data_IF_863027982749
#
_entry.id   IF_863027982749
#
_cell.length_a   1.000
_cell.length_b   1.000
_cell.length_c   1.000
_cell.angle_alpha   90.00
_cell.angle_beta   90.00
_cell.angle_gamma   90.00
#
_symmetry.space_group_name_H-M   'P 1'
#
loop_
_entity.id
_entity.type
_entity.pdbx_description
1 polymer ?
#
# COMPACT_ATOMS: atom_id res chain seq x y z
N UNK A 1 23.92 -93.91 -22.85
CA UNK A 1 22.97 -94.49 -21.77
C UNK A 1 23.18 -92.73 -21.27
N UNK A 2 22.71 -91.96 -21.77
CA UNK A 2 21.28 -91.60 -22.29
C UNK A 2 19.55 -91.15 -21.27
N UNK A 3 18.95 -90.32 -21.81
CA UNK A 3 18.08 -90.11 -20.92
C UNK A 3 18.21 -89.22 -20.05
N UNK A 4 17.88 -88.17 -19.70
CA UNK A 4 16.31 -87.17 -20.66
C UNK A 4 15.60 -87.18 -19.73
N UNK A 5 14.40 -86.28 -19.30
CA UNK A 5 13.75 -85.13 -20.16
C UNK A 5 12.56 -85.83 -20.21
N UNK A 6 11.01 -85.29 -19.98
CA UNK A 6 10.74 -83.62 -20.44
C UNK A 6 9.63 -83.14 -18.52
N UNK A 7 9.21 -82.32 -18.14
CA UNK A 7 8.54 -81.07 -18.98
C UNK A 7 7.41 -80.88 -20.00
N UNK A 8 6.82 -79.92 -19.42
CA UNK A 8 5.59 -78.94 -20.46
C UNK A 8 4.05 -79.74 -20.07
N UNK A 9 3.09 -78.70 -19.58
CA UNK A 9 2.08 -78.06 -20.17
C UNK A 9 1.30 -78.83 -20.23
N UNK A 10 0.12 -78.31 -20.01
CA UNK A 10 -1.06 -77.69 -20.60
C UNK A 10 -2.42 -77.32 -20.09
N UNK A 11 -3.41 -75.58 -20.42
CA UNK A 11 -3.85 -74.78 -19.29
C UNK A 11 -5.33 -75.05 -19.60
N UNK A 12 -6.32 -73.82 -18.67
CA UNK A 12 -7.22 -73.65 -19.19
C UNK A 12 -8.01 -73.81 -17.64
N UNK A 13 -8.61 -73.12 -17.05
CA UNK A 13 -9.19 -71.60 -16.77
C UNK A 13 -9.88 -71.74 -15.45
N UNK A 14 -9.91 -70.04 -14.85
CA UNK A 14 -10.58 -69.23 -15.75
C UNK A 14 -10.60 -67.91 -14.65
N UNK A 15 -10.32 -66.72 -15.27
CA UNK A 15 -10.86 -65.09 -14.58
C UNK A 15 -10.78 -64.55 -13.79
N UNK A 16 -10.35 -63.47 -12.80
CA UNK A 16 -10.54 -62.40 -12.54
C UNK A 16 -9.45 -61.68 -12.33
N UNK A 17 -10.00 -60.17 -12.65
CA UNK A 17 -9.05 -59.58 -13.37
C UNK A 17 -7.86 -58.51 -11.76
N UNK A 18 -6.79 -58.26 -12.08
CA UNK A 18 -5.86 -57.32 -11.78
C UNK A 18 -6.19 -56.02 -12.27
N UNK A 19 -5.04 -54.81 -11.99
CA UNK A 19 -4.23 -54.97 -10.58
C UNK A 19 -4.06 -53.91 -10.01
N UNK A 20 -3.08 -53.41 -8.92
CA UNK A 20 -2.48 -52.38 -8.53
C UNK A 20 -2.63 -51.12 -8.33
N UNK A 21 -2.01 -50.21 -8.13
CA UNK A 21 -0.82 -49.91 -7.00
C UNK A 21 -0.64 -48.69 -6.09
N UNK A 22 0.16 -48.13 -4.69
CA UNK A 22 0.04 -47.39 -4.62
C UNK A 22 -0.46 -46.42 -4.05
N UNK A 23 -0.60 -46.45 -2.81
CA UNK A 23 -0.98 -44.95 -1.76
C UNK A 23 0.11 -44.27 -1.53
N UNK A 24 -0.06 -43.37 -2.58
CA UNK A 24 1.00 -41.64 -2.26
C UNK A 24 0.02 -40.97 -1.26
N UNK A 25 0.21 -41.27 0.20
CA UNK A 25 -0.09 -39.95 1.04
C UNK A 25 0.03 -38.32 0.91
N UNK A 26 -0.73 -37.62 0.20
CA UNK A 26 -0.85 -36.04 -0.54
C UNK A 26 -0.56 -35.46 0.80
N UNK A 27 0.48 -35.63 1.67
CA UNK A 27 0.78 -34.21 1.97
C UNK A 27 0.89 -33.03 1.42
N UNK A 28 -0.41 -32.32 1.42
CA UNK A 28 -0.34 -30.68 0.54
C UNK A 28 -0.13 -29.69 1.20
N UNK A 29 1.39 -29.65 1.77
CA UNK A 29 2.03 -28.81 2.08
C UNK A 29 1.74 -27.16 1.63
N UNK A 30 1.24 -26.20 1.39
CA UNK A 30 1.46 -25.05 0.87
C UNK A 30 2.23 -24.25 1.54
N UNK A 31 3.28 -24.83 0.85
CA UNK A 31 4.44 -23.24 0.86
C UNK A 31 4.01 -22.49 -0.07
N UNK A 32 3.91 -21.73 1.41
CA UNK A 32 3.79 -19.79 0.43
C UNK A 32 5.05 -19.77 0.08
N UNK A 33 5.27 -19.15 -1.39
CA UNK A 33 6.43 -18.76 -1.74
C UNK A 33 6.15 -16.87 -0.97
N UNK A 34 7.47 -16.74 -0.46
CA UNK A 34 7.77 -15.73 0.72
C UNK A 34 8.38 -14.52 -0.49
N UNK A 35 7.57 -13.33 -0.72
CA UNK A 35 7.71 -12.44 -1.92
C UNK A 35 9.35 -12.18 -1.48
N UNK A 36 10.49 -12.51 -2.77
CA UNK A 36 11.41 -12.73 -2.82
C UNK A 36 12.32 -10.86 -2.35
N UNK A 37 11.33 -9.70 -2.75
CA UNK A 37 11.80 -9.19 -2.32
C UNK A 37 10.83 -8.08 -1.46
N UNK A 38 10.86 -7.35 -0.43
CA UNK A 38 9.57 -6.70 0.07
C UNK A 38 10.01 -5.42 0.61
N UNK A 39 10.10 -4.49 0.50
CA UNK A 39 10.52 -2.92 0.32
C UNK A 39 9.81 -2.29 1.71
N UNK A 40 8.24 -3.14 1.86
CA UNK A 40 7.63 -2.27 2.35
C UNK A 40 8.42 -2.92 3.98
N UNK A 41 8.96 -3.55 4.64
CA UNK A 41 9.52 -3.65 5.93
C UNK A 41 9.87 -2.16 6.48
N UNK A 42 10.85 -1.51 5.58
CA UNK A 42 11.28 -0.02 6.15
C UNK A 42 10.06 0.36 5.93
N UNK A 43 8.46 0.38 6.01
CA UNK A 43 8.15 1.81 6.86
C UNK A 43 7.81 1.13 8.54
N UNK A 44 7.91 -0.33 8.73
CA UNK A 44 7.50 -0.40 9.84
C UNK A 44 8.61 0.41 10.67
N UNK A 45 7.66 -0.12 12.63
CA UNK A 45 8.15 0.69 13.92
C UNK A 45 9.22 -0.35 14.48
N UNK A 46 9.35 -1.32 14.13
CA UNK A 46 10.48 -2.35 15.15
C UNK A 46 11.56 -1.89 14.59
N UNK A 47 12.35 -2.73 15.77
CA UNK A 47 13.92 -1.84 15.73
C UNK A 47 14.85 -2.62 14.49
N UNK A 48 14.22 -3.33 13.67
CA UNK A 48 14.82 -4.22 12.52
C UNK A 48 15.06 -2.71 11.70
N UNK A 49 13.94 -2.10 11.41
CA UNK A 49 14.07 -0.79 10.86
C UNK A 49 14.71 0.09 10.86
N UNK A 50 15.02 0.10 12.43
CA UNK A 50 16.17 1.27 12.58
C UNK A 50 17.32 0.91 12.65
N UNK A 51 17.79 -0.38 12.73
CA UNK A 51 19.08 -0.97 11.95
C UNK A 51 19.95 -0.34 11.02
N UNK A 52 19.04 -0.48 9.83
CA UNK A 52 19.31 -0.54 8.69
C UNK A 52 19.18 1.24 8.40
N UNK A 53 18.39 1.77 9.06
CA UNK A 53 18.01 3.41 8.25
C UNK A 53 19.02 3.98 9.44
N UNK A 54 19.91 3.82 9.90
CA UNK A 54 20.83 4.92 10.42
C UNK A 54 21.97 4.00 9.68
N UNK A 55 22.19 4.47 8.32
CA UNK A 55 23.29 4.16 7.76
C UNK A 55 24.18 5.12 7.63
N UNK A 56 25.35 5.31 8.34
CA UNK A 56 26.81 6.31 8.48
C UNK A 56 26.78 6.81 6.86
N UNK A 57 27.29 8.03 6.88
CA UNK A 57 27.63 8.95 5.14
C UNK A 57 29.14 7.76 4.52
N UNK A 58 29.65 7.18 5.80
CA UNK A 58 31.22 6.20 5.13
C UNK A 58 30.73 4.80 5.19
N UNK A 59 29.56 4.19 5.42
CA UNK A 59 29.64 2.57 5.45
C UNK A 59 27.70 2.59 4.88
N UNK A 60 27.56 3.55 3.75
CA UNK A 60 26.24 3.25 3.52
C UNK A 60 25.91 2.20 2.36
N UNK A 61 27.39 2.94 1.47
CA UNK A 61 27.90 1.79 0.40
C UNK A 61 28.24 0.40 0.11
N UNK A 62 28.40 -0.03 1.19
CA UNK A 62 28.98 -1.50 1.89
C UNK A 62 27.04 -2.18 2.70
N UNK A 63 26.76 -1.20 3.46
CA UNK A 63 25.24 -1.81 3.97
C UNK A 63 24.50 -2.21 3.11
N UNK A 64 24.16 -0.83 1.99
CA UNK A 64 23.12 -1.34 0.79
C UNK A 64 23.13 -2.81 0.32
N UNK A 65 23.96 -3.23 -0.20
CA UNK A 65 24.09 -4.54 -1.28
C UNK A 65 23.97 -5.77 -0.35
N UNK A 66 23.69 -5.65 1.35
CA UNK A 66 23.52 -6.48 2.42
C UNK A 66 22.14 -6.55 2.79
N UNK A 67 21.34 -5.39 1.93
CA UNK A 67 19.75 -5.91 2.56
C UNK A 67 19.29 -6.68 1.54
N UNK A 68 19.10 -8.07 2.45
CA UNK A 68 18.24 -9.05 1.68
C UNK A 68 16.97 -9.15 0.83
N UNK A 69 16.43 -7.99 1.79
CA UNK A 69 15.00 -8.31 1.54
C UNK A 69 14.39 -7.27 -0.17
N UNK A 70 15.81 -6.51 -0.27
CA UNK A 70 15.59 -5.27 -1.66
C UNK A 70 16.35 -6.00 -2.38
N UNK A 71 15.54 -5.46 -3.64
CA UNK A 71 15.68 -6.23 -5.22
C UNK A 71 17.32 -5.55 -5.43
N UNK A 72 18.05 -6.03 -6.43
CA UNK A 72 19.49 -5.71 -6.76
C UNK A 72 19.58 -3.70 -7.03
N UNK A 73 18.35 -3.79 -7.63
CA UNK A 73 18.42 -2.46 -8.35
C UNK A 73 17.85 -1.64 -7.01
N UNK A 74 16.76 -1.80 -6.12
CA UNK A 74 17.14 -1.22 -5.22
C UNK A 74 18.27 -1.31 -4.22
N UNK A 75 18.88 -2.17 -4.53
CA UNK A 75 20.07 -1.71 -3.55
C UNK A 75 21.11 -0.96 -4.35
N UNK A 76 21.23 -1.23 -5.76
CA UNK A 76 22.09 -0.13 -5.83
C UNK A 76 21.42 1.92 -5.73
N UNK A 77 19.94 1.65 -5.93
CA UNK A 77 19.57 3.35 -5.38
C UNK A 77 19.81 3.50 -3.81
N UNK A 78 19.94 2.45 -2.68
CA UNK A 78 20.02 2.94 -1.62
C UNK A 78 21.44 3.42 -2.23
N UNK A 79 22.51 2.71 -2.85
CA UNK A 79 23.94 3.10 -2.86
C UNK A 79 24.08 4.56 -3.15
N UNK A 80 22.85 5.08 -3.59
CA UNK A 80 23.18 6.58 -4.40
C UNK A 80 23.86 7.93 -2.67
N UNK A 81 22.84 7.85 -2.04
CA UNK A 81 23.03 8.47 -1.13
C UNK A 81 22.64 8.12 0.55
N UNK A 82 23.55 8.61 1.95
CA UNK A 82 22.82 7.89 3.20
C UNK A 82 21.22 7.93 3.16
N UNK A 83 20.81 8.81 2.80
CA UNK A 83 19.32 9.31 3.25
C UNK A 83 18.27 8.75 2.31
N UNK A 84 18.56 7.82 1.42
CA UNK A 84 17.63 7.22 0.14
C UNK A 84 16.92 6.18 0.63
N UNK A 85 17.64 5.07 1.80
CA UNK A 85 16.77 4.23 2.25
C UNK A 85 16.19 5.02 3.65
N UNK A 86 16.36 6.08 4.30
CA UNK A 86 15.05 6.54 5.68
C UNK A 86 14.17 7.57 4.29
N UNK A 87 14.46 7.99 3.33
CA UNK A 87 13.81 9.10 2.89
C UNK A 87 12.33 7.61 2.50
N UNK A 88 13.27 6.61 1.50
CA UNK A 88 11.59 5.64 1.50
C UNK A 88 10.94 4.91 2.14
N UNK A 89 11.76 4.70 3.29
CA UNK A 89 10.80 4.62 4.72
C UNK A 89 9.85 5.13 5.16
N UNK A 90 10.11 6.48 5.33
CA UNK A 90 9.81 7.78 5.40
C UNK A 90 8.20 7.74 4.60
N UNK A 91 8.23 7.40 3.38
CA UNK A 91 7.61 7.45 2.06
C UNK A 91 5.97 6.03 2.38
N UNK A 92 7.41 4.57 2.66
CA UNK A 92 6.28 3.84 2.95
C UNK A 92 5.65 3.68 3.99
N UNK A 93 6.07 4.49 5.28
CA UNK A 93 5.06 4.63 6.67
C UNK A 93 4.05 5.67 5.91
N UNK A 94 4.43 6.93 5.01
CA UNK A 94 2.93 7.76 4.84
C UNK A 94 1.86 6.71 4.17
N UNK A 95 2.31 5.58 3.55
CA UNK A 95 1.62 4.77 2.78
C UNK A 95 0.62 3.80 3.50
N UNK A 96 1.42 3.47 4.78
CA UNK A 96 1.03 2.37 5.52
C UNK A 96 0.09 3.00 6.46
N UNK A 97 -0.02 4.24 7.31
CA UNK A 97 -0.28 4.92 8.31
C UNK A 97 -1.40 5.63 7.68
N UNK A 98 -1.78 6.27 6.52
CA UNK A 98 -2.78 6.50 5.23
C UNK A 98 -3.96 5.46 5.27
N UNK A 99 -3.00 4.33 4.79
CA UNK A 99 -3.96 3.10 4.32
C UNK A 99 -4.82 2.49 5.52
N UNK A 100 -4.38 2.46 6.61
CA UNK A 100 -4.84 2.43 7.99
C UNK A 100 -5.79 3.39 8.07
N UNK A 101 -5.75 4.51 8.32
CA UNK A 101 -6.44 5.75 8.39
C UNK A 101 -7.79 5.84 7.37
N UNK A 102 -7.66 5.55 6.27
CA UNK A 102 -8.49 5.47 5.35
C UNK A 102 -9.54 3.94 5.32
N UNK A 103 -9.07 3.30 6.00
CA UNK A 103 -9.34 2.04 6.14
C UNK A 103 -10.20 1.84 7.56
N UNK A 104 -10.00 2.09 8.56
CA UNK A 104 -10.22 2.18 10.14
C UNK A 104 -11.83 1.81 10.46
N UNK A 105 -12.62 2.46 9.69
CA UNK A 105 -14.31 2.04 9.39
C UNK A 105 -14.88 0.51 8.61
N UNK A 106 -13.68 0.00 7.43
CA UNK A 106 -14.16 -0.77 6.87
C UNK A 106 -13.85 -2.19 7.26
N UNK A 107 -14.24 -3.22 6.89
CA UNK A 107 -13.93 -4.97 7.81
C UNK A 107 -12.62 -5.02 7.71
N UNK A 108 -11.85 -4.87 6.04
CA UNK A 108 -10.49 -4.80 6.17
C UNK A 108 -10.22 -3.32 6.51
N UNK A 109 -8.98 -3.29 7.50
CA UNK A 109 -9.07 -1.84 7.87
C UNK A 109 -6.79 -1.42 7.67
N UNK A 110 -7.08 -2.31 6.78
CA UNK A 110 -5.28 -2.41 6.20
C UNK A 110 -4.47 -2.12 7.72
N UNK A 111 -4.79 -3.30 8.56
CA UNK A 111 -3.59 -3.46 9.71
C UNK A 111 -2.64 -3.97 9.06
N UNK A 112 -1.39 -3.35 9.58
CA UNK A 112 0.06 -3.94 9.07
C UNK A 112 0.06 -4.98 10.59
N UNK A 113 0.59 -5.94 9.66
CA UNK A 113 1.09 -7.22 10.53
C UNK A 113 2.80 -6.88 10.77
N UNK A 114 3.32 -6.92 12.19
CA UNK A 114 4.24 -7.05 12.76
C UNK A 114 5.48 -8.06 12.33
N UNK A 115 5.14 -8.96 11.23
CA UNK A 115 5.77 -10.33 10.68
C UNK A 115 6.51 -9.89 9.40
N UNK A 116 7.03 -10.94 8.86
CA UNK A 116 8.13 -10.81 7.73
C UNK A 116 7.31 -10.10 6.54
N UNK A 117 5.80 -10.27 6.49
CA UNK A 117 5.07 -9.50 5.70
C UNK A 117 4.12 -8.69 6.54
N UNK A 118 4.50 -7.00 5.90
CA UNK A 118 3.96 -6.10 6.41
C UNK A 118 2.31 -5.81 6.50
N UNK A 119 1.88 -6.49 4.95
CA UNK A 119 0.54 -5.99 5.25
C UNK A 119 -0.59 -7.69 5.11
N UNK A 120 0.64 -9.02 5.42
CA UNK A 120 0.58 -10.55 5.79
C UNK A 120 -0.19 -10.94 4.31
N UNK A 121 -0.97 -12.32 4.11
CA UNK A 121 -1.38 -12.46 3.18
C UNK A 121 -2.28 -11.90 2.01
N UNK A 122 -2.56 -10.75 2.04
CA UNK A 122 -3.72 -10.06 1.33
C UNK A 122 -2.92 -9.32 0.40
N UNK A 123 -1.62 -9.16 0.49
CA UNK A 123 -0.51 -9.00 -0.92
C UNK A 123 -0.47 -10.06 -2.02
N UNK A 124 -0.96 -11.26 -1.65
CA UNK A 124 -0.92 -12.69 -2.47
C UNK A 124 -2.10 -12.47 -3.01
N UNK A 125 -2.96 -12.16 -2.82
CA UNK A 125 -4.17 -12.28 -3.80
C UNK A 125 -4.39 -10.89 -4.87
N UNK A 126 -4.62 -10.84 -5.77
CA UNK A 126 -4.89 -9.93 -6.30
C UNK A 126 -6.33 -8.86 -6.25
N UNK A 127 -6.44 -8.86 -5.56
CA UNK A 127 -7.96 -7.92 -4.56
C UNK A 127 -7.61 -6.22 -4.84
N UNK A 128 -8.73 -5.81 -4.76
CA UNK A 128 -8.96 -4.67 -4.43
C UNK A 128 -7.99 -3.61 -3.78
N UNK A 129 -8.17 -4.93 -2.36
CA UNK A 129 -7.61 -4.10 -1.03
C UNK A 129 -5.58 -3.92 -2.01
N UNK A 130 -5.42 -5.01 -2.21
CA UNK A 130 -3.68 -4.81 -2.62
C UNK A 130 -3.35 -3.60 -3.97
N UNK A 131 -4.59 -3.66 -5.20
CA UNK A 131 -4.99 -2.52 -5.85
C UNK A 131 -4.60 -1.10 -4.93
N UNK A 132 -4.81 -0.81 -3.93
CA UNK A 132 -4.83 0.41 -2.64
C UNK A 132 -3.57 0.23 -2.07
N UNK A 133 -3.15 -0.54 -1.92
CA UNK A 133 -1.82 -1.11 -1.49
C UNK A 133 -0.90 -0.53 -2.46
N UNK A 134 -0.59 -0.82 -3.15
CA UNK A 134 0.53 -0.39 -4.50
C UNK A 134 0.20 0.96 -4.73
N UNK A 135 -0.54 1.62 -4.83
CA UNK A 135 -1.18 3.21 -5.17
C UNK A 135 -0.49 3.21 -4.35
N UNK A 136 -0.83 3.55 -2.74
CA UNK A 136 -0.79 4.48 -2.01
C UNK A 136 0.77 4.47 -0.73
N UNK A 137 0.94 3.09 -1.21
CA UNK A 137 2.31 2.87 -0.95
C UNK A 137 3.47 3.75 -1.77
N UNK A 138 3.31 3.66 -3.24
CA UNK A 138 3.85 4.65 -4.17
C UNK A 138 3.63 5.79 -3.97
N UNK A 139 2.51 6.01 -3.75
CA UNK A 139 1.88 7.98 -3.63
C UNK A 139 2.87 8.75 -2.48
N UNK A 140 2.78 7.59 -1.57
CA UNK A 140 3.89 7.73 0.09
C UNK A 140 5.59 7.96 -0.01
N UNK A 141 5.91 6.87 -1.61
CA UNK A 141 7.49 6.86 -1.76
C UNK A 141 7.77 8.63 -2.39
N UNK A 142 6.53 8.23 -3.39
CA UNK A 142 7.27 9.92 -3.81
C UNK A 142 6.70 11.27 -3.35
N UNK A 143 6.16 10.94 -2.30
CA UNK A 143 5.64 12.37 -1.20
C UNK A 143 6.99 12.01 -0.50
N UNK A 144 7.58 11.23 -0.37
CA UNK A 144 8.56 11.69 1.05
C UNK A 144 10.02 11.84 -0.24
N UNK A 145 10.23 11.46 -1.42
CA UNK A 145 11.63 11.41 -2.31
C UNK A 145 11.50 13.19 -2.56
N UNK A 146 9.95 13.31 -2.89
CA UNK A 146 10.15 15.00 -3.52
C UNK A 146 10.36 16.29 -2.37
N UNK A 147 9.92 15.59 -1.14
CA UNK A 147 10.01 16.36 -0.18
C UNK A 147 11.97 16.62 0.72
N UNK A 148 12.23 15.15 0.24
CA UNK A 148 13.80 15.16 0.73
C UNK A 148 14.03 16.15 -0.29
N UNK A 149 14.61 16.20 -1.71
CA UNK A 149 14.86 16.78 -2.47
C UNK A 149 15.00 18.55 -2.23
N UNK A 150 12.86 19.01 -1.81
CA UNK A 150 13.17 19.92 -1.77
C UNK A 150 13.57 21.05 -0.62
N UNK A 151 14.31 19.89 0.46
CA UNK A 151 14.72 20.52 1.50
C UNK A 151 16.40 20.17 1.09
N UNK A 152 16.79 19.76 -0.04
CA UNK A 152 18.44 19.66 0.60
C UNK A 152 18.77 17.80 1.18
N UNK A 153 17.75 17.30 1.25
CA UNK A 153 17.64 16.06 2.16
C UNK A 153 18.78 14.78 1.37
N UNK A 154 18.79 14.92 -0.01
CA UNK A 154 19.44 14.06 -0.96
C UNK A 154 19.81 15.19 -1.94
N UNK A 155 21.29 14.83 -1.99
CA UNK A 155 22.09 15.62 -3.12
C UNK A 155 21.78 15.35 -4.40
N UNK A 156 20.74 14.30 -4.89
CA UNK A 156 20.59 14.01 -6.36
C UNK A 156 19.86 14.91 -7.05
N UNK A 157 19.04 15.83 -6.61
CA UNK A 157 18.02 16.26 -6.50
C UNK A 157 17.44 17.90 -6.04
N UNK A 158 16.82 18.56 -6.22
CA UNK A 158 16.36 20.04 -5.47
C UNK A 158 14.76 20.59 -5.75
N UNK A 159 14.84 21.98 -6.09
CA UNK A 159 13.56 22.42 -6.28
C UNK A 159 13.47 22.29 -8.15
N UNK A 160 12.21 22.15 -8.51
CA UNK A 160 11.73 22.35 -9.86
C UNK A 160 11.95 23.49 -10.75
N UNK A 161 13.27 24.08 -11.03
CA UNK A 161 13.30 25.54 -11.30
C UNK A 161 12.95 25.65 -12.79
N UNK A 162 11.65 24.21 -13.53
CA UNK A 162 11.44 24.66 -14.72
C UNK A 162 10.15 24.97 -14.63
N UNK A 163 9.40 25.22 -13.47
CA UNK A 163 8.22 26.33 -13.50
C UNK A 163 8.33 27.44 -13.68
N UNK A 164 9.78 27.94 -13.44
CA UNK A 164 10.01 29.65 -13.45
C UNK A 164 10.22 30.01 -15.46
N UNK A 165 10.29 29.23 -16.15
CA UNK A 165 9.82 29.36 -17.31
C UNK A 165 8.40 29.47 -17.97
N UNK A 166 7.90 28.54 -17.37
CA UNK A 166 6.15 28.92 -17.38
C UNK A 166 6.07 30.60 -17.22
N UNK A 167 5.89 30.83 -18.40
CA UNK A 167 4.65 32.13 -18.43
C UNK A 167 3.49 32.48 -17.78
N UNK A 168 2.96 33.01 -17.23
CA UNK A 168 2.18 33.45 -15.74
C UNK A 168 0.99 34.79 -16.27
N UNK A 169 1.46 35.81 -17.72
CA UNK A 169 1.06 36.95 -17.45
C UNK A 169 0.89 37.74 -16.72
N UNK A 170 2.10 38.18 -15.95
CA UNK A 170 2.60 39.18 -14.78
C UNK A 170 1.31 38.63 -13.56
N UNK A 171 0.56 37.75 -13.67
CA UNK A 171 -0.47 37.15 -12.63
C UNK A 171 0.58 36.54 -11.43
N UNK A 172 1.97 36.69 -11.05
CA UNK A 172 2.35 36.46 -9.92
C UNK A 172 4.07 36.39 -10.73
N UNK A 173 4.87 36.51 -9.74
CA UNK A 173 6.28 35.90 -9.67
C UNK A 173 6.54 34.82 -9.45
N UNK A 174 7.56 33.70 -9.85
CA UNK A 174 8.09 32.72 -9.61
C UNK A 174 9.08 33.08 -8.73
N UNK A 175 9.17 31.67 -7.61
CA UNK A 175 10.16 31.85 -6.38
C UNK A 175 9.88 30.67 -5.96
N UNK A 176 10.90 30.69 -4.45
CA UNK A 176 10.72 29.97 -3.22
C UNK A 176 11.20 29.01 -4.23
N UNK A 177 11.05 27.63 -3.48
CA UNK A 177 11.33 26.10 -4.00
C UNK A 177 10.21 25.04 -4.31
N UNK A 178 9.82 24.95 -5.61
CA UNK A 178 8.78 24.38 -5.91
C UNK A 178 9.26 22.97 -5.87
N UNK A 179 8.45 22.10 -5.13
CA UNK A 179 8.67 20.73 -5.10
C UNK A 179 8.59 19.50 -6.73
N UNK A 180 9.83 19.05 -7.27
CA UNK A 180 9.97 18.31 -8.11
C UNK A 180 9.60 17.01 -8.06
N UNK A 181 8.00 17.01 -8.06
CA UNK A 181 7.38 15.62 -8.24
C UNK A 181 7.63 14.54 -9.84
N UNK A 182 8.32 15.22 -10.61
CA UNK A 182 8.72 14.53 -11.77
C UNK A 182 10.04 13.95 -11.58
N UNK A 183 11.26 14.51 -10.78
CA UNK A 183 12.25 13.45 -10.19
C UNK A 183 11.86 12.83 -9.20
N UNK A 184 10.75 12.81 -8.27
CA UNK A 184 10.42 11.56 -7.09
C UNK A 184 9.69 10.54 -7.94
N UNK A 185 8.82 10.81 -8.83
CA UNK A 185 8.16 9.99 -9.26
C UNK A 185 9.27 9.07 -10.29
N UNK A 186 10.05 9.34 -10.56
CA UNK A 186 10.87 8.91 -11.61
C UNK A 186 11.77 8.02 -10.64
N UNK A 187 12.42 8.22 -9.35
CA UNK A 187 12.96 7.45 -8.68
C UNK A 187 12.61 6.48 -8.34
N UNK A 188 10.83 6.62 -7.53
CA UNK A 188 10.15 5.73 -7.04
C UNK A 188 9.78 4.76 -8.29
N UNK A 189 9.59 5.04 -9.43
CA UNK A 189 9.36 3.99 -10.52
C UNK A 189 10.50 3.06 -10.27
N UNK A 190 11.80 3.66 -10.60
CA UNK A 190 12.77 2.60 -10.92
C UNK A 190 12.86 1.87 -9.45
N UNK A 191 12.67 2.36 -8.18
CA UNK A 191 12.68 1.98 -6.83
C UNK A 191 11.41 0.77 -6.75
N UNK A 192 10.50 1.15 -6.62
CA UNK A 192 8.94 0.20 -6.86
C UNK A 192 8.77 -0.87 -7.89
N UNK A 193 8.67 -0.61 -9.31
CA UNK A 193 8.11 -1.01 -10.00
C UNK A 193 9.56 -2.38 -10.76
N UNK A 194 11.05 -2.16 -9.74
CA UNK A 194 12.09 -3.19 -10.15
C UNK A 194 11.22 -4.96 -9.80
N UNK A 195 10.64 -4.74 -8.92
CA UNK A 195 9.85 -6.33 -7.91
C UNK A 195 9.40 -6.96 -8.79
N UNK A 196 8.55 -5.97 -9.77
CA UNK A 196 7.06 -6.33 -10.72
C UNK A 196 7.72 -7.06 -12.00
N UNK A 197 7.11 -8.19 -12.22
CA UNK A 197 7.24 -8.83 -13.18
C UNK A 197 6.23 -8.41 -14.72
N UNK A 198 6.54 -7.47 -15.62
CA UNK A 198 5.20 -7.18 -16.46
C UNK A 198 4.69 -8.33 -17.61
N UNK A 199 5.69 -9.80 -17.25
CA UNK A 199 5.01 -10.89 -17.93
C UNK A 199 3.77 -11.67 -17.35
N UNK A 200 3.58 -11.01 -15.74
CA UNK A 200 2.93 -11.98 -15.40
C UNK A 200 1.18 -11.12 -15.29
N UNK A 201 0.39 -12.20 -15.13
CA UNK A 201 -0.91 -10.85 -14.48
C UNK A 201 -0.94 -9.98 -13.64
N UNK A 202 -0.19 -10.37 -12.45
CA UNK A 202 -0.10 -9.63 -11.64
C UNK A 202 0.66 -8.34 -11.43
N UNK A 203 2.25 -8.74 -12.11
CA UNK A 203 2.57 -7.82 -11.89
C UNK A 203 2.23 -6.31 -12.92
N UNK A 204 1.73 -6.80 -14.19
CA UNK A 204 0.86 -5.91 -14.81
C UNK A 204 -0.26 -5.43 -14.36
N UNK A 205 -0.60 -5.63 -13.12
CA UNK A 205 -1.68 -4.70 -12.21
C UNK A 205 -1.20 -4.25 -11.49
N UNK A 206 0.29 -4.65 -10.69
CA UNK A 206 0.81 -3.93 -9.68
C UNK A 206 1.56 -2.57 -10.24
N UNK A 207 1.97 -2.29 -11.68
CA UNK A 207 2.57 -1.70 -12.25
C UNK A 207 1.62 -0.41 -12.77
N UNK A 208 0.77 -1.28 -12.89
CA UNK A 208 -0.53 -0.37 -13.31
C UNK A 208 -0.96 0.87 -12.29
N UNK A 209 -1.20 -0.26 -11.06
CA UNK A 209 -1.47 0.58 -10.11
C UNK A 209 -0.82 1.56 -8.88
N UNK A 210 0.73 0.88 -9.38
CA UNK A 210 1.54 2.39 -8.86
C UNK A 210 1.64 3.41 -9.72
N UNK A 211 1.65 3.58 -10.99
CA UNK A 211 1.02 4.59 -12.01
C UNK A 211 0.07 5.29 -11.82
N UNK A 212 -0.95 4.56 -10.97
CA UNK A 212 -2.26 5.55 -10.71
C UNK A 212 -1.85 6.25 -9.17
N UNK A 213 -0.94 6.00 -8.16
CA UNK A 213 -0.40 6.23 -7.20
C UNK A 213 0.63 7.72 -7.64
N UNK A 214 1.10 7.42 -9.24
CA UNK A 214 1.94 8.21 -8.91
C UNK A 214 1.27 9.59 -9.57
N UNK A 215 0.19 8.86 -10.78
CA UNK A 215 -1.01 10.50 -11.22
C UNK A 215 -1.86 10.82 -10.13
N UNK A 216 -1.76 10.55 -9.34
CA UNK A 216 -2.77 10.88 -8.22
C UNK A 216 -2.51 11.94 -7.69
N UNK A 217 -0.72 11.70 -7.08
CA UNK A 217 -0.14 13.05 -6.21
C UNK A 217 0.11 14.06 -7.03
N UNK A 218 0.39 13.64 -8.37
CA UNK A 218 0.99 15.04 -9.33
C UNK A 218 -0.51 15.89 -9.85
N UNK A 219 -1.01 15.02 -9.91
CA UNK A 219 -2.84 15.83 -10.00
C UNK A 219 -3.17 16.56 -8.98
N UNK A 220 -2.27 16.27 -7.76
CA UNK A 220 -2.67 17.02 -6.58
C UNK A 220 -1.74 18.34 -5.86
N UNK A 221 -0.84 18.53 -6.90
CA UNK A 221 0.19 19.62 -6.44
C UNK A 221 -0.42 21.16 -7.12
N UNK A 222 -0.18 21.46 -5.25
CA UNK A 222 -1.39 23.09 -5.44
C UNK A 222 -0.11 24.20 -6.03
N UNK A 223 -0.53 25.34 -6.41
CA UNK A 223 0.34 26.87 -6.51
C UNK A 223 0.45 27.56 -4.99
N UNK A 224 0.93 27.83 -4.30
CA UNK A 224 0.90 28.50 -3.48
C UNK A 224 1.72 30.03 -3.12
N UNK A 225 1.05 30.80 -2.85
CA UNK A 225 1.52 32.62 -3.13
C UNK A 225 1.58 32.77 -1.55
N UNK A 226 3.31 33.50 -1.71
CA UNK A 226 3.21 34.76 -0.37
C UNK A 226 2.83 35.90 -0.68
N UNK A 227 2.06 37.26 -0.88
CA UNK A 227 1.63 38.37 -0.92
C UNK A 227 2.62 38.81 -0.13
N UNK A 228 3.33 39.95 -1.11
CA UNK A 228 4.14 40.96 -0.15
C UNK A 228 3.83 42.29 -0.79
N UNK A 229 2.54 42.67 -1.30
CA UNK A 229 2.70 44.38 -1.62
C UNK A 229 2.06 45.31 0.05
N UNK A 230 2.38 46.21 -0.12
CA UNK A 230 1.90 47.53 0.85
C UNK A 230 0.83 46.83 1.60
N UNK A 231 1.36 47.22 2.87
CA UNK A 231 0.52 46.89 4.17
C UNK A 231 -0.08 45.22 4.16
N UNK A 232 0.20 44.01 3.31
CA UNK A 232 0.19 42.78 3.19
C UNK A 232 -0.32 42.60 1.62
N UNK A 233 -0.78 43.61 1.18
CA UNK A 233 -1.48 43.28 -0.08
C UNK A 233 -1.18 42.62 -1.16
N UNK A 234 -1.94 41.67 -1.94
CA UNK A 234 -1.38 40.87 -3.11
C UNK A 234 -1.53 41.23 -4.31
N UNK A 235 -1.11 42.66 -4.26
CA UNK A 235 -0.87 43.48 -5.67
C UNK A 235 0.60 42.69 -5.93
N UNK A 236 1.29 42.14 -5.08
CA UNK A 236 2.74 41.79 -5.73
C UNK A 236 2.35 40.61 -4.94
N UNK A 237 2.82 39.41 -5.69
CA UNK A 237 3.03 37.91 -4.87
C UNK A 237 3.70 37.21 -5.72
N UNK A 238 4.38 36.09 -4.55
CA UNK A 238 5.33 35.47 -5.18
C UNK A 238 5.26 33.80 -4.91
N UNK A 239 4.84 32.73 -6.00
CA UNK A 239 4.41 31.93 -6.39
C UNK A 239 5.43 30.69 -6.03
N UNK A 240 5.00 29.78 -5.41
CA UNK A 240 6.07 27.89 -6.09
C UNK A 240 4.63 26.76 -5.89
N UNK A 241 5.32 25.63 -6.78
CA UNK A 241 4.42 24.52 -6.62
C UNK A 241 5.06 24.02 -5.22
N UNK A 242 3.66 23.19 -5.04
CA UNK A 242 3.56 22.31 -3.99
C UNK A 242 2.86 21.28 -3.92
N UNK A 243 3.59 20.15 -3.05
CA UNK A 243 2.71 19.02 -2.34
C UNK A 243 1.60 19.39 -1.54
N UNK A 244 0.37 18.98 -1.75
CA UNK A 244 -0.80 19.13 -0.93
C UNK A 244 -0.43 18.29 0.37
N UNK A 245 -1.22 18.22 1.62
CA UNK A 245 -1.09 17.38 2.61
C UNK A 245 -1.38 15.86 2.24
N UNK A 246 -0.80 14.78 2.55
CA UNK A 246 -0.42 13.56 2.21
C UNK A 246 -2.05 13.13 2.41
N UNK A 247 -2.84 13.26 3.08
CA UNK A 247 -4.15 13.18 3.43
C UNK A 247 -5.14 13.57 2.51
N UNK A 248 -5.04 14.43 1.47
CA UNK A 248 -5.87 14.62 0.25
C UNK A 248 -5.59 13.39 -0.84
N UNK A 249 -4.20 13.08 -0.40
CA UNK A 249 -4.24 12.16 -1.69
C UNK A 249 -4.47 10.70 -1.43
N UNK A 250 -4.49 10.26 -0.08
CA UNK A 250 -5.31 9.09 0.62
C UNK A 250 -6.70 9.27 -0.11
N UNK A 251 -7.49 10.41 0.65
CA UNK A 251 -8.84 10.54 0.27
C UNK A 251 -9.24 10.42 -1.51
N UNK A 252 -8.01 10.78 -2.02
CA UNK A 252 -9.03 10.60 -4.09
C UNK A 252 -8.50 9.27 -4.56
N UNK A 253 -7.65 8.56 -3.80
CA UNK A 253 -7.06 7.04 -3.59
C UNK A 253 -8.12 6.12 -3.09
N UNK A 254 -8.71 6.90 -1.90
CA UNK A 254 -10.07 5.82 -1.91
C UNK A 254 -11.10 5.94 -2.42
N UNK A 255 -11.72 7.04 -2.75
CA UNK A 255 -13.02 6.88 -4.02
C UNK A 255 -12.89 6.18 -5.10
N UNK A 256 -11.02 5.87 -5.19
CA UNK A 256 -10.90 5.54 -6.85
C UNK A 256 -10.69 4.29 -6.41
N UNK A 257 -10.74 2.77 -5.20
CA UNK A 257 -10.63 2.09 -4.50
C UNK A 257 -12.21 1.69 -4.57
N UNK A 258 -13.07 2.84 -4.17
CA UNK A 258 -14.45 2.26 -4.20
C UNK A 258 -15.26 2.32 -5.87
N UNK A 259 -14.62 3.05 -6.99
CA UNK A 259 -14.84 3.08 -8.35
C UNK A 259 -13.88 2.13 -8.68
N UNK A 260 -13.04 0.72 -8.07
CA UNK A 260 -12.23 0.31 -8.93
C UNK A 260 -12.73 -0.98 -9.48
N UNK A 261 -11.75 -1.09 -11.11
CA UNK A 261 -12.72 -1.87 -11.84
C UNK A 261 -12.10 -3.62 -11.72
N UNK A 262 -12.72 -4.50 -12.18
CA UNK A 262 -12.32 -5.87 -12.22
C UNK A 262 -12.43 -6.17 -13.56
N UNK A 263 -10.47 -6.56 -13.70
CA UNK A 263 -10.16 -7.09 -15.23
C UNK A 263 -9.53 -7.92 -15.47
N UNK A 264 -9.52 -8.52 -16.61
CA UNK A 264 -8.75 -10.17 -16.54
C UNK A 264 -7.32 -9.28 -17.68
N UNK A 265 -6.82 -10.11 -18.04
CA UNK A 265 -5.74 -10.06 -18.76
C UNK A 265 -5.85 -10.53 -20.24
N UNK A 266 -5.52 -9.91 -21.12
CA UNK A 266 -5.82 -10.29 -22.44
C UNK A 266 -4.61 -10.39 -23.53
N UNK A 267 -4.27 -11.56 -24.01
CA UNK A 267 -2.96 -11.38 -24.86
C UNK A 267 -3.24 -10.68 -26.24
N UNK A 268 -2.43 -9.64 -26.75
CA UNK A 268 -2.60 -9.07 -27.46
C UNK A 268 -1.71 -9.84 -28.46
N UNK A 269 -1.94 -9.43 -29.87
CA UNK A 269 -1.07 -10.10 -30.92
C UNK A 269 0.11 -9.47 -30.90
N UNK A 270 1.11 -9.02 -30.43
CA UNK A 270 1.77 -8.45 -30.17
C UNK A 270 2.61 -9.03 -28.75
N UNK A 271 2.02 -10.24 -28.17
CA UNK A 271 2.55 -11.12 -27.25
C UNK A 271 2.65 -10.13 -25.61
N UNK A 272 2.01 -9.08 -25.98
CA UNK A 272 1.60 -7.79 -24.58
C UNK A 272 0.67 -8.29 -24.07
N UNK A 273 0.75 -8.84 -22.40
CA UNK A 273 -0.82 -8.32 -21.70
C UNK A 273 -1.42 -7.20 -21.44
N UNK A 274 -2.34 -7.04 -21.87
CA UNK A 274 -3.79 -6.02 -21.55
C UNK A 274 -4.54 -5.80 -20.97
N UNK A 275 -4.73 -5.34 -19.60
CA UNK A 275 -6.07 -5.42 -19.06
C UNK A 275 -7.31 -4.92 -20.01
N UNK A 276 -8.26 -5.87 -19.30
CA UNK A 276 -9.67 -4.95 -19.70
C UNK A 276 -10.60 -5.27 -18.85
N UNK A 277 -11.71 -4.80 -18.89
CA UNK A 277 -13.05 -5.37 -17.90
C UNK A 277 -13.08 -6.99 -18.12
N UNK A 278 -13.47 -7.46 -17.00
CA UNK A 278 -14.15 -8.67 -16.94
C UNK A 278 -15.31 -9.05 -17.92
N UNK A 279 -16.19 -7.91 -17.23
CA UNK A 279 -17.38 -7.85 -17.61
C UNK A 279 -17.23 -7.12 -18.78
N UNK A 280 -18.79 -7.42 -19.74
CA UNK A 280 -18.74 -6.37 -21.22
C UNK A 280 -19.28 -5.16 -20.92
N UNK A 281 -20.86 -4.71 -19.70
CA UNK A 281 -21.02 -3.75 -19.91
C UNK A 281 -20.13 -2.34 -18.41
N UNK A 282 -18.89 -3.28 -18.58
CA UNK A 282 -18.23 -2.08 -17.78
C UNK A 282 -17.42 -1.08 -18.25
N UNK A 283 -17.01 0.37 -18.05
CA UNK A 283 -16.49 0.98 -18.54
C UNK A 283 -14.76 0.04 -19.23
N UNK A 284 -14.08 0.94 -19.67
CA UNK A 284 -12.82 0.69 -19.48
C UNK A 284 -11.90 1.40 -18.74
N UNK A 285 -10.96 0.84 -17.62
CA UNK A 285 -10.56 1.74 -17.11
C UNK A 285 -9.74 2.76 -17.20
N UNK A 286 -9.65 3.97 -17.00
CA UNK A 286 -8.35 4.34 -17.05
C UNK A 286 -7.06 4.55 -16.78
N UNK A 287 -5.85 5.13 -17.15
CA UNK A 287 -4.45 5.49 -16.22
C UNK A 287 -4.66 5.90 -15.18
N UNK A 288 -5.82 6.30 -14.19
CA UNK A 288 -5.82 6.89 -13.07
C UNK A 288 -7.14 5.92 -12.31
N UNK A 289 -7.47 5.25 -12.59
CA UNK A 289 -8.30 4.59 -12.27
C UNK A 289 -8.01 2.93 -11.67
N UNK A 290 -8.14 2.11 -10.43
CA UNK A 290 -7.80 1.20 -9.97
C UNK A 290 -7.91 0.04 -10.61
N UNK A 291 -7.45 -1.01 -10.72
CA UNK A 291 -7.35 -2.45 -11.17
C UNK A 291 -7.41 -3.44 -10.32
N UNK A 292 -8.56 -4.60 -10.57
CA UNK A 292 -8.03 -6.23 -9.47
C UNK A 292 -8.47 -6.96 -10.40
N UNK A 293 -8.13 -8.02 -9.74
CA UNK A 293 -8.50 -9.35 -10.65
C UNK A 293 -9.01 -10.73 -10.29
N UNK A 294 -9.17 -10.46 -8.88
CA UNK A 294 -9.58 -11.19 -8.05
C UNK A 294 -10.60 -10.52 -6.75
N UNK A 295 -11.60 -11.28 -6.60
CA UNK A 295 -13.06 -10.64 -5.93
C UNK A 295 -12.15 -10.41 -4.26
N UNK A 296 -12.50 -9.89 -3.89
CA UNK A 296 -11.92 -9.23 -2.25
C UNK A 296 -12.28 -11.07 -1.74
N UNK A 297 -11.90 -11.26 -0.15
CA UNK A 297 -12.17 -12.16 0.50
C UNK A 297 -12.79 -12.20 1.38
N UNK A 298 -14.23 -13.13 2.10
CA UNK A 298 -14.23 -12.02 3.32
C UNK A 298 -13.57 -11.96 4.87
N UNK A 299 -14.23 -10.25 5.03
CA UNK A 299 -13.43 -10.14 6.37
C UNK A 299 -13.65 -9.96 7.61
N UNK A 300 -15.30 -10.39 7.11
CA UNK A 300 -15.86 -10.73 8.40
C UNK A 300 -15.27 -11.97 9.55
N UNK A 301 -14.73 -12.53 9.46
CA UNK A 301 -14.09 -13.48 10.76
C UNK A 301 -12.72 -13.86 10.29
N UNK A 302 -12.08 -14.61 11.27
CA UNK A 302 -10.65 -14.44 10.97
C UNK A 302 -10.12 -15.82 10.17
N UNK A 303 -9.27 -15.41 8.74
CA UNK A 303 -8.85 -16.25 8.22
C UNK A 303 -7.16 -16.57 7.96
N UNK A 304 -6.63 -16.58 8.25
CA UNK A 304 -4.73 -16.70 8.79
C UNK A 304 -4.57 -16.79 7.03
N UNK A 305 -5.48 -17.26 6.35
CA UNK A 305 -4.95 -17.92 4.84
C UNK A 305 -4.84 -16.81 4.02
N UNK A 306 -5.49 -15.76 4.10
CA UNK A 306 -6.36 -14.29 3.59
C UNK A 306 -5.50 -13.19 4.42
N UNK A 307 -5.50 -13.28 5.45
CA UNK A 307 -4.69 -12.39 6.27
C UNK A 307 -6.24 -11.53 7.01
N UNK A 308 -6.94 -12.14 7.07
CA UNK A 308 -8.31 -11.46 7.65
C UNK A 308 -7.99 -11.58 9.23
N UNK A 309 -8.15 -10.57 10.14
CA UNK A 309 -8.30 -10.82 11.64
C UNK A 309 -9.51 -10.79 11.81
N UNK A 310 -10.69 -10.91 10.71
CA UNK A 310 -12.33 -10.97 11.61
C UNK A 310 -12.68 -9.01 12.14
N UNK A 311 -14.02 -9.32 12.31
CA UNK A 311 -14.68 -7.71 12.83
C UNK A 311 -14.92 -8.10 14.46
N UNK A 312 -14.59 -9.25 15.07
CA UNK A 312 -15.02 -9.27 16.58
C UNK A 312 -14.35 -8.16 17.00
N UNK A 313 -14.94 -7.84 18.20
CA UNK A 313 -14.40 -6.76 19.39
C UNK A 313 -14.18 -5.38 18.49
N UNK A 314 -13.74 -5.18 17.79
CA UNK A 314 -14.42 -3.41 16.72
C UNK A 314 -15.00 -3.12 16.96
N UNK A 315 -14.86 -1.78 17.97
CA UNK A 315 -16.11 -0.59 17.92
C UNK A 315 -16.67 -0.16 16.49
N UNK A 316 -17.89 -0.13 16.89
CA UNK A 316 -18.79 0.04 15.96
C UNK A 316 -19.81 1.40 16.39
N UNK A 317 -20.61 1.99 15.17
CA UNK A 317 -21.95 2.81 15.52
C UNK A 317 -22.93 2.14 15.47
N UNK A 318 -23.66 1.92 16.24
CA UNK A 318 -24.94 1.77 16.56
C UNK A 318 -25.91 2.52 15.75
N UNK A 319 -25.82 3.64 15.64
CA UNK A 319 -27.13 4.70 14.81
C UNK A 319 -26.35 4.39 13.27
N UNK A 320 -25.26 4.25 12.87
CA UNK A 320 -24.74 4.56 11.80
C UNK A 320 -25.65 3.53 10.60
N UNK A 321 -25.48 4.16 9.58
CA UNK A 321 -25.64 2.62 8.41
C UNK A 321 -24.68 2.65 7.18
N UNK A 322 -23.77 3.65 7.83
CA UNK A 322 -23.02 3.31 7.14
C UNK A 322 -21.24 2.70 7.22
N UNK A 323 -20.19 2.48 6.66
CA UNK A 323 -19.36 2.13 7.02
C UNK A 323 -19.09 1.77 8.69
N UNK A 324 -18.96 2.25 9.22
CA UNK A 324 -18.83 2.33 10.48
C UNK A 324 -20.33 1.85 11.26
N UNK A 325 -21.03 1.65 10.86
CA UNK A 325 -22.39 0.72 11.35
C UNK A 325 -22.09 -0.67 11.83
N UNK A 326 -22.49 -0.96 12.69
CA UNK A 326 -22.71 -2.16 13.69
C UNK A 326 -23.48 -2.82 12.75
N UNK A 327 -24.47 -2.55 12.08
CA UNK A 327 -25.03 -3.54 11.07
C UNK A 327 -24.03 -4.03 9.81
N UNK A 328 -23.31 -2.86 8.97
CA UNK A 328 -21.89 -3.25 8.22
C UNK A 328 -20.99 -4.05 8.49
N UNK A 329 -20.15 -3.81 9.81
CA UNK A 329 -18.98 -3.93 10.57
C UNK A 329 -19.25 -5.56 11.20
N UNK A 330 -20.29 -5.61 12.27
CA UNK A 330 -20.65 -6.66 12.77
C UNK A 330 -20.78 -8.13 11.71
N UNK A 331 -21.05 -7.97 10.97
CA UNK A 331 -21.53 -8.85 9.49
C UNK A 331 -22.99 -9.25 10.12
N UNK A 332 -23.86 -8.89 10.64
CA UNK A 332 -24.96 -9.43 11.32
C UNK A 332 -25.18 -9.96 12.51
N UNK A 333 -23.76 -10.43 13.43
CA UNK A 333 -23.55 -11.45 14.37
C UNK A 333 -23.67 -10.12 16.05
N UNK A 334 -24.57 -9.18 15.82
CA UNK A 334 -24.97 -8.19 16.57
C UNK A 334 -23.91 -7.32 17.70
N UNK A 335 -24.03 -6.83 18.20
CA UNK A 335 -22.62 -6.22 19.33
C UNK A 335 -23.15 -5.76 20.53
N UNK A 336 -22.08 -6.14 21.54
CA UNK A 336 -22.46 -5.40 22.83
C UNK A 336 -22.01 -4.17 23.07
N UNK A 337 -22.98 -3.57 24.01
CA UNK A 337 -22.86 -1.90 24.33
C UNK A 337 -21.68 -2.16 25.58
N UNK A 338 -21.28 -1.31 25.82
CA UNK A 338 -20.41 -0.99 27.09
C UNK A 338 -20.31 0.21 28.13
N UNK A 339 -20.59 0.44 28.46
CA UNK A 339 -20.98 1.62 29.25
C UNK A 339 -19.61 1.62 30.51
N UNK A 340 -19.31 2.86 30.34
CA UNK A 340 -17.96 3.20 31.01
C UNK A 340 -17.82 4.42 31.68
N UNK A 341 -17.07 5.35 32.34
CA UNK A 341 -17.05 6.24 33.00
C UNK A 341 -15.84 6.91 32.70
N UNK A 342 -15.32 7.67 32.29
CA UNK A 342 -14.22 8.22 31.39
C UNK A 342 -13.65 9.50 32.10
N UNK A 343 -13.03 9.72 32.33
CA UNK A 343 -12.62 11.20 32.49
C UNK A 343 -11.89 12.02 32.02
N UNK A 344 -13.06 13.05 31.26
CA UNK A 344 -12.69 13.99 30.12
C UNK A 344 -11.87 15.04 30.51
N UNK A 345 -11.33 16.24 29.74
CA UNK A 345 -11.11 17.53 29.91
C UNK A 345 -12.39 18.30 29.70
N UNK A 346 -12.95 18.93 30.73
CA UNK A 346 -14.23 19.63 30.79
C UNK A 346 -13.52 21.03 31.25
N UNK A 347 -14.55 22.01 30.85
CA UNK A 347 -14.31 24.17 31.57
C UNK A 347 -13.13 24.62 31.14
N UNK A 348 -12.38 24.13 30.15
CA UNK A 348 -11.61 24.66 29.47
C UNK A 348 -11.49 26.23 29.49
N UNK A 349 -10.58 26.84 30.07
CA UNK A 349 -10.26 28.23 30.11
C UNK A 349 -8.94 28.67 29.54
N UNK A 350 -8.53 29.57 28.81
CA UNK A 350 -7.46 30.03 28.30
C UNK A 350 -7.02 31.09 29.33
N UNK A 351 -6.07 31.01 30.01
CA UNK A 351 -5.85 31.85 31.03
C UNK A 351 -4.39 32.32 30.15
N UNK A 352 -4.45 34.12 30.19
CA UNK A 352 -3.68 35.01 29.87
C UNK A 352 -2.41 34.53 30.43
N UNK A 353 -1.16 35.01 29.32
CA UNK A 353 0.18 34.05 29.26
C UNK A 353 -0.11 32.15 28.98
N UNK A 354 -0.92 32.41 28.10
CA UNK A 354 -0.48 31.15 26.86
C UNK A 354 -0.40 30.01 27.67
N UNK A 355 -1.56 29.57 28.98
CA UNK A 355 -2.25 28.37 29.01
C UNK A 355 -3.06 27.56 28.78
N UNK A 356 -3.89 26.56 28.62
CA UNK A 356 -5.14 26.16 28.59
C UNK A 356 -4.96 25.44 30.02
N UNK A 357 -6.03 25.76 30.96
CA UNK A 357 -6.42 24.65 32.39
C UNK A 357 -7.74 24.48 32.06
N UNK A 358 -7.88 23.35 32.35
CA UNK A 358 -8.79 22.05 32.39
C UNK A 358 -9.41 21.38 33.34
N UNK A 359 -10.81 21.44 33.57
CA UNK A 359 -11.13 20.74 34.84
C UNK A 359 -11.09 18.79 34.50
N UNK A 360 -11.03 17.85 35.52
CA UNK A 360 -11.61 16.79 35.11
C UNK A 360 -12.94 16.11 35.46
N UNK A 361 -13.24 15.86 34.13
CA UNK A 361 -15.02 15.56 34.72
C UNK A 361 -14.96 14.49 34.37
N UNK A 362 -15.77 12.93 35.21
CA UNK A 362 -16.18 11.74 34.58
C UNK A 362 -17.55 12.33 34.05
N UNK A 363 -17.30 11.32 32.87
CA UNK A 363 -18.47 11.46 31.85
C UNK A 363 -18.58 9.81 31.34
N UNK A 364 -20.05 9.54 31.46
CA UNK A 364 -20.58 8.16 31.00
C UNK A 364 -20.62 7.93 29.29
N UNK A 365 -19.59 7.43 29.26
CA UNK A 365 -19.28 7.22 27.13
C UNK A 365 -19.79 5.26 26.95
N UNK A 366 -20.75 5.45 26.01
CA UNK A 366 -21.26 4.39 25.22
C UNK A 366 -20.53 3.57 24.58
N UNK A 367 -19.94 2.70 24.46
CA UNK A 367 -19.21 1.83 23.33
C UNK A 367 -20.37 0.60 22.79
N UNK A 368 -20.03 0.53 21.48
CA UNK A 368 -20.68 -0.80 20.92
C UNK A 368 -19.70 -1.70 20.20
N UNK A 369 -19.34 -2.99 20.62
CA UNK A 369 -18.63 -4.08 20.22
C UNK A 369 -19.11 -4.63 19.40
N UNK A 370 -18.51 -5.45 18.06
CA UNK A 370 -18.91 -6.21 17.65
C UNK A 370 -19.04 -7.60 18.40
N UNK A 371 -19.93 -8.46 18.35
CA UNK A 371 -19.44 -9.86 18.45
C UNK A 371 -18.62 -10.74 17.51
#
# INVERSE_FOLDING_TARGET
MDNQILNSNLNNDHSHHQPSSHNEEDHHTITMKKPKYNWWRLGTRKNYAKHYLHLNATTFKQRCPHIDFLSPLQQELCSLHPNVLHTVSRGARFGIEECQFQFKMNRWNCSAMDADSVFGPIIDINSREKAFIHAISTAGVVYSVTRACTKGELSQCGCDDKVKSQDVQGKWDWGGCSDDIYYGAEFTRRFIDSIEDPNTSEGVMNLHNNEVGRRVIKSKMELVCKCHGVSGSCTAKVCWRRLKPFREVGQELAQKFDGATHVKIVQSRKKRSRLKPAQKNVKRPSKRDLVYLEDSPDFCFHNASHGSFGTTDRICNATSYGLDGCRYLCCGRGYRTIERDVDTKCNCKFVWCCQVKCDQCRTRMIEHRCN
#
